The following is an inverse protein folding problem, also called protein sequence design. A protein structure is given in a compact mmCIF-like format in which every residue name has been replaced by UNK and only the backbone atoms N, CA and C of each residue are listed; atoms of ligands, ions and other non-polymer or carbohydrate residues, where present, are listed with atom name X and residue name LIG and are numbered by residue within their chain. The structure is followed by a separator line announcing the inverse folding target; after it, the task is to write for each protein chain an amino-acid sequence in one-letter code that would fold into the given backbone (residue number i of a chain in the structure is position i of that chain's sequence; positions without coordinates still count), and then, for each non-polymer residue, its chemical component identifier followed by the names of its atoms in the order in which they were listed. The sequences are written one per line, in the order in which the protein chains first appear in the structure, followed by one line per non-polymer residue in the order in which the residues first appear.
data_IF_623965598042
#
_entry.id   IF_623965598042
#
_cell.length_a   1.000
_cell.length_b   1.000
_cell.length_c   1.000
_cell.angle_alpha   90.00
_cell.angle_beta   90.00
_cell.angle_gamma   90.00
#
_symmetry.space_group_name_H-M   'P 1'
#
loop_
_entity.id
_entity.type
_entity.pdbx_description
1 polymer ?
#
# COMPACT_ATOMS: atom_id res chain seq x y z
N UNK A 1 -2.79 15.81 4.74
CA UNK A 1 -3.08 15.01 4.65
C UNK A 1 -4.12 14.95 5.31
N UNK A 2 -5.20 13.98 4.19
CA UNK A 2 -6.74 13.41 5.28
C UNK A 2 -5.92 11.60 5.88
N UNK A 3 -6.98 11.86 6.70
CA UNK A 3 -7.09 10.82 7.38
C UNK A 3 -6.56 9.57 6.96
N UNK A 4 -6.81 9.00 6.48
CA UNK A 4 -6.22 7.59 5.72
C UNK A 4 -5.08 8.33 5.29
N UNK A 5 -4.80 8.82 4.39
CA UNK A 5 -3.44 8.90 5.06
C UNK A 5 -2.27 9.12 6.12
N UNK A 6 -2.90 9.69 7.00
CA UNK A 6 -2.16 9.92 7.87
C UNK A 6 -2.44 7.99 8.93
N UNK A 7 -3.30 7.42 8.48
CA UNK A 7 -3.40 6.56 9.30
C UNK A 7 -2.41 5.49 8.36
N UNK A 8 -1.95 5.71 6.70
CA UNK A 8 -0.98 4.95 6.31
C UNK A 8 0.37 5.17 6.75
N UNK A 9 0.36 6.78 6.87
CA UNK A 9 1.89 7.05 7.82
C UNK A 9 2.48 6.58 9.24
N UNK A 10 0.78 6.27 9.95
CA UNK A 10 0.82 6.06 11.40
C UNK A 10 1.62 4.43 10.93
N UNK A 11 1.33 3.72 10.41
CA UNK A 11 1.32 2.52 9.79
C UNK A 11 2.39 2.27 9.57
N UNK A 12 3.23 2.87 8.75
CA UNK A 12 4.28 3.30 8.07
C UNK A 12 4.90 1.69 7.27
N UNK A 13 4.71 0.66 7.48
CA UNK A 13 4.75 -0.36 6.45
C UNK A 13 2.92 -0.91 6.11
N UNK A 14 3.04 -1.09 4.52
CA UNK A 14 2.23 -1.67 4.02
C UNK A 14 2.07 -2.77 3.83
N UNK A 15 1.19 -4.26 3.90
CA UNK A 15 1.37 -5.45 3.62
C UNK A 15 0.82 -5.49 1.92
N UNK A 16 1.28 -5.22 0.65
CA UNK A 16 1.20 -5.82 -0.09
C UNK A 16 0.77 -7.56 -0.97
N UNK A 17 -0.72 -7.61 -0.79
CA UNK A 17 -1.31 -8.80 -0.83
C UNK A 17 -1.54 -9.28 -2.05
N UNK A 18 -1.34 -10.47 -2.45
CA UNK A 18 -1.93 -11.41 -3.77
C UNK A 18 -2.50 -12.94 -2.99
N UNK A 19 -4.41 -12.93 -3.34
CA UNK A 19 -5.00 -14.23 -2.80
C UNK A 19 -5.42 -14.78 -3.87
N UNK A 20 -5.36 -16.07 -4.32
CA UNK A 20 -5.52 -17.22 -5.63
C UNK A 20 -6.74 -17.42 -4.68
N UNK A 21 -6.99 -17.40 -3.89
CA UNK A 21 -8.64 -18.37 -2.87
C UNK A 21 -9.13 -17.24 -1.71
N UNK A 22 -10.35 -16.84 -2.33
CA UNK A 22 -11.16 -15.82 -1.20
C UNK A 22 -11.00 -16.67 0.65
N UNK A 23 -10.42 -18.10 0.41
CA UNK A 23 -10.38 -18.97 1.50
C UNK A 23 -8.86 -18.27 2.65
N UNK A 24 -8.28 -17.95 1.87
CA UNK A 24 -7.01 -17.63 2.61
C UNK A 24 -7.18 -16.22 3.14
N UNK A 25 -8.11 -15.76 2.87
CA UNK A 25 -8.58 -13.72 3.39
C UNK A 25 -8.42 -13.97 5.30
N UNK A 26 -9.68 -14.71 5.79
CA UNK A 26 -9.73 -14.74 7.45
C UNK A 26 -8.40 -14.91 7.83
N UNK A 27 -7.55 -16.06 7.96
CA UNK A 27 -6.90 -16.69 8.54
C UNK A 27 -5.80 -15.79 8.15
N UNK A 28 -5.41 -14.90 7.11
CA UNK A 28 -4.18 -13.78 7.24
C UNK A 28 -4.50 -12.56 7.13
N UNK A 29 -5.72 -12.19 7.73
CA UNK A 29 -6.02 -10.69 8.46
C UNK A 29 -6.13 -11.09 9.61
N UNK A 30 -6.06 -12.52 10.30
CA UNK A 30 -5.89 -12.57 11.73
C UNK A 30 -4.08 -13.01 12.25
N UNK A 31 -3.38 -13.28 11.51
CA UNK A 31 -2.47 -13.30 11.13
C UNK A 31 -1.63 -11.82 11.11
N UNK A 32 -2.08 -10.99 10.61
CA UNK A 32 -1.63 -9.58 10.11
C UNK A 32 -2.14 -8.89 11.32
N UNK A 33 -3.22 -8.79 12.03
CA UNK A 33 -3.38 -8.53 13.64
C UNK A 33 -2.78 -9.05 14.87
N UNK A 34 -2.32 -10.41 14.54
CA UNK A 34 -1.43 -11.06 15.66
C UNK A 34 0.02 -10.49 15.93
N UNK A 35 -0.01 -10.23 14.45
CA UNK A 35 1.57 -9.54 13.97
C UNK A 35 1.46 -8.01 14.51
N UNK A 36 0.90 -7.47 15.04
CA UNK A 36 0.86 -6.15 15.18
C UNK A 36 0.27 -4.81 13.88
N UNK A 37 0.24 -5.60 12.94
CA UNK A 37 0.03 -5.24 11.57
C UNK A 37 -1.29 -4.98 10.76
N UNK A 38 -2.09 -4.38 11.16
CA UNK A 38 -3.84 -4.74 11.06
C UNK A 38 -3.88 -3.91 10.16
N UNK A 39 -2.98 -4.20 8.50
CA UNK A 39 -3.49 -3.57 7.41
C UNK A 39 -3.12 -4.27 5.92
N UNK A 40 -3.59 -4.42 5.08
CA UNK A 40 -3.00 -4.94 3.85
C UNK A 40 -3.66 -4.26 2.85
N UNK A 41 -2.84 -4.17 0.92
CA UNK A 41 -3.19 -3.86 0.26
C UNK A 41 -3.44 -4.91 -0.76
N UNK A 42 -4.81 -5.64 -0.55
CA UNK A 42 -5.40 -6.13 -1.32
C UNK A 42 -5.23 -5.71 -3.06
N UNK A 43 -4.09 -6.72 -3.31
CA UNK A 43 -4.46 -6.49 -5.60
C UNK A 43 -5.62 -6.65 -6.37
N UNK A 44 -5.98 -6.10 -7.17
CA UNK A 44 -6.61 -6.72 -8.15
C UNK A 44 -5.72 -7.41 -8.99
N UNK A 45 -5.29 -8.54 -8.78
CA UNK A 45 -4.19 -9.29 -10.11
C UNK A 45 -5.38 -10.55 -10.01
N UNK A 46 -5.86 -11.01 -9.24
CA UNK A 46 -6.66 -12.44 -8.87
C UNK A 46 -8.32 -11.82 -8.95
N UNK A 47 -9.21 -13.02 -9.37
CA UNK A 47 -10.76 -13.07 -9.21
C UNK A 47 -11.11 -12.75 -7.96
N UNK A 48 -10.21 -13.57 -6.92
CA UNK A 48 -10.48 -12.98 -5.79
C UNK A 48 -10.51 -12.23 -4.64
N UNK A 49 -9.51 -10.98 -5.47
CA UNK A 49 -9.52 -9.81 -4.59
C UNK A 49 -10.28 -9.18 -3.71
N UNK A 50 -11.72 -8.69 -4.60
CA UNK A 50 -13.07 -8.12 -4.20
C UNK A 50 -13.41 -9.06 -3.02
N UNK A 51 -14.01 -10.39 -3.43
CA UNK A 51 -14.24 -11.33 -2.13
C UNK A 51 -12.97 -11.24 -1.10
N UNK A 52 -12.15 -11.14 -1.42
CA UNK A 52 -10.89 -10.73 -0.06
C UNK A 52 -11.02 -9.51 0.60
N UNK A 53 -11.16 -8.48 -0.19
CA UNK A 53 -11.12 -7.19 0.78
C UNK A 53 -12.33 -7.27 1.78
N UNK A 54 -13.62 -8.19 0.95
CA UNK A 54 -15.04 -8.09 1.56
C UNK A 54 -14.92 -8.41 3.18
N UNK A 55 -14.47 -9.79 2.85
CA UNK A 55 -13.88 -10.39 4.55
C UNK A 55 -12.93 -9.83 5.22
N UNK A 56 -11.92 -8.99 5.06
CA UNK A 56 -11.40 -8.77 5.93
C UNK A 56 -11.97 -7.58 6.16
N UNK A 57 -12.54 -6.86 5.95
CA UNK A 57 -13.20 -5.62 6.56
C UNK A 57 -14.44 -5.95 7.17
N UNK A 58 -15.03 -6.93 6.86
CA UNK A 58 -16.62 -7.12 7.45
C UNK A 58 -16.27 -7.85 8.89
N UNK A 59 -14.96 -8.95 8.63
CA UNK A 59 -14.73 -9.74 9.56
C UNK A 59 -13.96 -9.15 10.86
N UNK A 60 -13.43 -8.64 10.14
CA UNK A 60 -12.22 -7.79 11.33
C UNK A 60 -12.25 -6.25 10.96
N UNK A 61 -12.96 -5.63 11.81
CA UNK A 61 -13.11 -4.28 11.46
C UNK A 61 -12.01 -3.33 11.88
N UNK A 62 -10.67 -3.75 12.58
CA UNK A 62 -9.78 -3.54 13.29
C UNK A 62 -8.59 -3.53 11.64
N UNK A 63 -9.15 -4.15 10.54
CA UNK A 63 -8.01 -4.12 9.28
C UNK A 63 -8.30 -2.69 9.04
N UNK A 64 -6.81 -2.19 8.25
CA UNK A 64 -7.09 -1.45 7.43
C UNK A 64 -6.97 -1.59 6.27
N UNK A 65 -7.89 -1.81 5.14
CA UNK A 65 -7.89 -2.93 4.14
C UNK A 65 -7.98 -1.55 2.95
N UNK A 66 -7.04 -1.57 1.94
CA UNK A 66 -7.00 -1.03 0.84
C UNK A 66 -6.75 -1.94 -0.35
N UNK A 67 -7.04 -1.40 -1.69
CA UNK A 67 -7.05 -2.07 -2.77
C UNK A 67 -5.66 -1.29 -3.73
N UNK A 68 -5.30 -2.57 -4.25
CA UNK A 68 -4.04 -2.59 -4.89
C UNK A 68 -4.33 -3.21 -6.27
N UNK A 69 -3.31 -2.30 -7.47
CA UNK A 69 -3.68 -2.85 -8.68
C UNK A 69 -4.79 -2.33 -9.26
N UNK A 70 -5.33 -0.93 -8.66
CA UNK A 70 -6.61 -0.86 -9.56
C UNK A 70 -6.88 -0.51 -10.87
N UNK A 71 -6.73 -0.73 -12.55
CA UNK A 71 -6.92 -0.27 -13.46
C UNK A 71 -8.22 0.38 -14.10
N UNK A 72 -9.01 0.59 -13.34
CA UNK A 72 -10.00 1.13 -14.32
C UNK A 72 -11.18 1.62 -12.77
N UNK A 73 -12.14 2.24 -13.38
CA UNK A 73 -12.77 2.56 -12.45
C UNK A 73 -14.26 2.02 -11.71
N UNK A 74 -14.39 0.82 -12.92
CA UNK A 74 -15.31 0.02 -12.38
C UNK A 74 -14.38 -0.84 -11.03
N UNK A 75 -13.37 -1.40 -10.85
CA UNK A 75 -12.38 -1.42 -10.04
C UNK A 75 -12.75 -1.06 -8.80
N UNK A 76 -12.33 0.92 -8.74
CA UNK A 76 -12.14 1.35 -7.78
C UNK A 76 -13.95 1.29 -7.65
N UNK A 77 -14.91 1.01 -7.62
CA UNK A 77 -16.39 0.98 -7.08
C UNK A 77 -16.18 -0.35 -6.81
N UNK A 78 -15.77 -0.97 -7.42
CA UNK A 78 -16.21 -3.02 -6.21
C UNK A 78 -15.27 -2.82 -4.90
N UNK A 79 -14.14 -1.67 -5.15
CA UNK A 79 -12.93 -2.15 -4.09
C UNK A 79 -14.01 -1.10 -2.78
N UNK A 80 -13.87 -0.40 -3.26
CA UNK A 80 -14.71 0.58 -2.31
C UNK A 80 -16.32 -0.07 -1.62
N UNK A 81 -16.92 -0.83 -2.58
CA UNK A 81 -18.56 -1.87 -2.12
C UNK A 81 -17.63 -2.68 -1.36
N UNK A 82 -17.02 -3.82 -1.15
CA UNK A 82 -16.22 -4.66 -0.72
C UNK A 82 -15.61 -4.02 0.65
N UNK A 83 -15.20 -2.39 1.08
CA UNK A 83 -15.14 -2.07 2.49
C UNK A 83 -13.44 -1.37 2.26
N UNK A 84 -12.89 -1.60 1.02
CA UNK A 84 -11.40 -0.71 0.84
C UNK A 84 -11.63 0.76 0.99
N UNK A 85 -10.51 0.89 1.85
CA UNK A 85 -10.59 2.42 2.58
C UNK A 85 -9.63 3.00 2.14
N UNK A 86 -8.75 2.97 1.17
CA UNK A 86 -7.53 3.30 0.17
C UNK A 86 -7.92 2.40 -1.61
N UNK A 87 -7.23 3.49 -2.63
CA UNK A 87 -6.77 2.88 -3.37
C UNK A 87 -4.97 3.28 -4.17
N UNK A 88 -4.48 1.87 -4.85
CA UNK A 88 -3.51 1.93 -5.11
C UNK A 88 -3.55 1.86 -6.52
N UNK A 89 -2.58 2.37 -7.36
CA UNK A 89 -2.65 1.82 -8.67
C UNK A 89 -1.00 2.05 -9.34
N UNK A 90 -0.98 1.12 -10.03
CA UNK A 90 0.55 1.07 -10.20
C UNK A 90 0.86 2.14 -11.43
N UNK A 91 0.36 2.95 -11.53
CA UNK A 91 0.95 4.06 -12.45
C UNK A 91 -0.38 4.94 -12.23
N UNK A 92 -0.04 6.50 -12.80
CA UNK A 92 -1.12 7.50 -13.12
C UNK A 92 -1.73 7.08 -14.13
N UNK A 93 -3.21 6.89 -13.62
CA UNK A 93 -3.79 7.01 -15.18
C UNK A 93 -4.75 8.20 -14.35
N UNK A 94 -4.65 9.82 -15.35
CA UNK A 94 -5.77 10.89 -14.79
C UNK A 94 -6.87 10.68 -15.20
N UNK A 95 -7.65 9.32 -15.48
CA UNK A 95 -9.15 9.62 -15.25
C UNK A 95 -9.76 8.54 -14.32
N UNK A 96 -8.81 7.88 -13.67
CA UNK A 96 -8.92 7.15 -12.64
C UNK A 96 -8.65 8.10 -11.28
N UNK A 97 -7.55 8.82 -11.09
CA UNK A 97 -7.36 9.62 -10.24
C UNK A 97 -8.41 10.96 -10.20
N UNK A 98 -8.70 11.33 -11.21
CA UNK A 98 -9.90 12.21 -11.44
C UNK A 98 -11.10 11.59 -10.74
N UNK A 99 -11.52 10.44 -10.96
CA UNK A 99 -12.75 9.93 -10.51
C UNK A 99 -12.38 9.30 -9.02
N UNK A 100 -11.02 9.09 -8.48
CA UNK A 100 -11.25 8.93 -7.24
C UNK A 100 -11.61 10.47 -6.42
N UNK A 101 -10.90 11.42 -6.95
CA UNK A 101 -11.05 12.75 -6.39
C UNK A 101 -12.25 13.32 -6.77
N UNK A 102 -13.10 13.18 -7.43
CA UNK A 102 -14.88 13.81 -7.42
C UNK A 102 -15.15 12.92 -6.36
N UNK A 103 -15.29 11.77 -5.98
CA UNK A 103 -15.76 10.70 -5.37
C UNK A 103 -15.15 11.02 -3.74
N UNK A 104 -14.48 11.47 -3.22
CA UNK A 104 -13.58 11.76 -1.96
C UNK A 104 -12.71 10.22 -1.63
N UNK A 105 -12.72 9.90 -2.65
CA UNK A 105 -11.20 8.18 -2.80
C UNK A 105 -10.17 8.55 -2.03
N UNK A 106 -9.52 8.08 -1.38
CA UNK A 106 -8.23 8.34 -1.06
C UNK A 106 -7.64 7.24 -2.64
N UNK A 107 -6.56 7.84 -3.28
CA UNK A 107 -5.71 7.11 -4.10
C UNK A 107 -4.58 7.64 -3.86
N UNK A 108 -3.57 6.68 -4.36
CA UNK A 108 -1.96 7.08 -4.09
C UNK A 108 -1.06 6.34 -5.70
N UNK A 109 -1.52 6.85 -6.54
CA UNK A 109 -1.40 6.55 -8.20
C UNK A 109 0.28 6.56 -8.08
N UNK A 110 0.95 5.48 -8.91
CA UNK A 110 2.62 5.17 -9.53
C UNK A 110 2.59 6.00 -9.79
N UNK A 111 3.86 7.16 -9.59
CA UNK A 111 4.26 7.75 -10.45
C UNK A 111 6.31 7.58 -10.28
N UNK A 112 6.99 7.83 -11.29
CA UNK A 112 8.24 7.63 -11.49
C UNK A 112 9.04 8.69 -12.12
N UNK A 113 8.48 9.37 -12.53
CA UNK A 113 9.09 10.70 -13.75
C UNK A 113 8.43 12.32 -13.09
N UNK A 114 8.79 13.28 -13.11
CA UNK A 114 8.24 14.33 -13.30
C UNK A 114 6.81 15.33 -13.55
N UNK A 115 6.52 14.16 -14.82
CA UNK A 115 5.45 14.49 -15.17
C UNK A 115 4.33 13.85 -14.75
N UNK A 116 4.55 12.54 -13.87
CA UNK A 116 3.14 11.99 -13.32
C UNK A 116 3.40 12.69 -11.88
N UNK A 117 4.37 13.52 -11.15
CA UNK A 117 4.11 13.99 -10.32
C UNK A 117 3.01 15.01 -10.43
N UNK A 118 3.62 16.27 -11.51
CA UNK A 118 2.69 17.30 -11.93
C UNK A 118 1.32 17.08 -11.85
N UNK A 119 0.89 15.64 -12.97
CA UNK A 119 -0.51 14.93 -13.24
C UNK A 119 -0.97 15.23 -11.35
N UNK A 120 -0.23 14.31 -10.58
CA UNK A 120 -0.82 14.38 -9.17
C UNK A 120 -0.90 15.86 -8.40
N UNK A 121 0.00 16.18 -9.32
CA UNK A 121 0.06 17.66 -8.19
C UNK A 121 -1.57 18.32 -9.12
N UNK A 122 -1.69 18.60 -10.12
CA UNK A 122 -2.94 19.31 -10.58
C UNK A 122 -4.25 18.32 -10.65
N UNK A 123 -4.24 17.29 -10.08
CA UNK A 123 -5.19 16.61 -8.83
C UNK A 123 -5.29 17.17 -7.70
N UNK A 124 -4.58 17.70 -7.12
CA UNK A 124 -4.78 17.79 -5.86
C UNK A 124 -4.22 16.74 -4.58
N UNK A 125 -3.60 16.40 -5.22
CA UNK A 125 -2.69 14.48 -4.32
C UNK A 125 -1.39 15.22 -3.93
N UNK A 126 -1.53 14.86 -2.48
CA UNK A 126 0.02 15.23 -1.39
C UNK A 126 0.84 14.03 -1.56
N UNK A 127 0.24 13.11 -2.16
CA UNK A 127 0.77 11.38 -1.47
C UNK A 127 0.93 10.73 -2.80
N UNK A 128 1.69 10.23 -3.68
CA UNK A 128 2.34 9.50 -4.83
C UNK A 128 2.78 7.79 -4.31
N UNK A 129 2.57 6.84 -4.91
CA UNK A 129 3.13 5.70 -4.73
C UNK A 129 4.16 6.23 -5.50
N UNK A 130 5.36 5.52 -5.71
CA UNK A 130 6.79 5.16 -6.37
C UNK A 130 7.09 3.87 -6.40
N UNK A 131 7.09 3.87 -7.93
CA UNK A 131 6.63 2.11 -8.09
C UNK A 131 7.25 1.72 -9.65
N UNK A 132 8.01 1.07 -9.86
CA UNK A 132 8.74 0.48 -9.38
C UNK A 132 10.16 0.71 -8.76
N UNK A 133 9.88 0.86 -6.94
CA UNK A 133 10.81 1.55 -6.23
C UNK A 133 12.41 1.48 -6.62
N UNK A 134 12.87 -0.17 -6.26
CA UNK A 134 14.05 -0.03 -6.61
C UNK A 134 14.74 -0.20 -8.08
N UNK A 135 13.90 -0.55 -8.52
CA UNK A 135 13.86 -1.04 -10.39
C UNK A 135 14.07 0.57 -11.11
N UNK A 136 13.88 1.79 -10.10
CA UNK A 136 13.31 3.12 -10.73
C UNK A 136 14.31 4.27 -10.15
N UNK A 137 15.20 3.17 -9.43
CA UNK A 137 16.19 4.30 -8.76
C UNK A 137 16.39 4.49 -7.49
N UNK A 138 15.36 3.93 -6.83
CA UNK A 138 15.34 3.68 -5.55
C UNK A 138 14.81 5.16 -4.64
N UNK A 139 15.78 5.15 -3.40
CA UNK A 139 15.81 6.50 -2.63
C UNK A 139 16.41 7.58 -2.85
N UNK A 140 17.63 7.52 -3.95
CA UNK A 140 18.32 8.62 -4.69
C UNK A 140 17.07 9.46 -5.01
N UNK A 141 16.45 8.55 -6.52
CA UNK A 141 15.22 9.07 -7.12
C UNK A 141 14.63 10.07 -6.59
N UNK A 142 13.87 9.41 -5.31
CA UNK A 142 12.76 9.91 -4.77
C UNK A 142 13.39 11.17 -4.08
N UNK A 143 14.54 11.15 -3.48
CA UNK A 143 15.45 12.57 -2.97
C UNK A 143 15.31 13.56 -4.34
N UNK A 144 16.15 13.25 -5.36
CA UNK A 144 15.90 13.78 -6.08
C UNK A 144 14.98 14.90 -6.72
N UNK A 145 13.29 14.23 -7.19
CA UNK A 145 12.23 14.42 -7.59
C UNK A 145 11.75 15.10 -5.96
N UNK A 146 11.90 14.62 -4.87
CA UNK A 146 11.48 15.52 -3.56
C UNK A 146 12.15 16.64 -3.19
N UNK A 147 13.50 17.24 -4.43
CA UNK A 147 14.17 18.19 -4.29
C UNK A 147 13.25 19.49 -4.86
N UNK A 148 12.41 19.15 -6.20
CA UNK A 148 12.09 19.81 -7.07
C UNK A 148 10.48 19.94 -6.65
N UNK A 149 9.79 18.92 -6.10
CA UNK A 149 8.37 18.94 -5.41
C UNK A 149 8.57 18.89 -4.15
N UNK A 150 8.50 20.08 -3.73
CA UNK A 150 8.82 20.41 -1.80
C UNK A 150 7.11 19.91 -0.91
N UNK A 151 6.42 19.64 -1.68
CA UNK A 151 5.09 19.73 -1.39
C UNK A 151 4.61 17.84 -0.93
N UNK A 152 4.97 17.64 -2.13
CA UNK A 152 4.86 15.97 -2.23
C UNK A 152 5.87 14.98 -1.55
N UNK A 153 5.04 13.78 -0.93
CA UNK A 153 5.27 12.84 -0.37
C UNK A 153 5.26 11.41 -1.16
N UNK A 154 5.51 10.27 -0.58
CA UNK A 154 6.18 9.31 -1.35
C UNK A 154 5.79 7.75 -0.58
N UNK A 155 5.28 6.81 -1.44
CA UNK A 155 5.05 6.15 -0.71
C UNK A 155 5.54 4.55 -1.46
N UNK A 156 6.66 4.06 -1.69
CA UNK A 156 7.88 3.75 -2.45
C UNK A 156 7.59 1.76 -2.53
N UNK A 157 7.16 1.20 -3.30
CA UNK A 157 6.71 -0.05 -3.23
C UNK A 157 7.86 -0.79 -4.70
N UNK A 158 7.49 -2.10 -4.33
CA UNK A 158 8.52 -2.87 -5.45
C UNK A 158 9.79 -2.90 -4.90
N UNK A 159 10.69 -3.61 -4.65
CA UNK A 159 11.79 -4.23 -4.18
C UNK A 159 12.37 -3.64 -3.23
N UNK A 160 11.16 -3.41 -2.21
CA UNK A 160 11.69 -3.04 -0.70
C UNK A 160 11.50 -4.30 0.64
N UNK A 161 12.13 -4.22 1.29
CA UNK A 161 12.88 -5.60 1.89
C UNK A 161 13.25 -5.27 3.29
N UNK A 162 13.49 -5.91 4.52
CA UNK A 162 14.31 -5.70 5.77
C UNK A 162 15.24 -5.50 5.30
N UNK A 163 16.21 -5.68 4.70
CA UNK A 163 17.46 -4.81 3.87
C UNK A 163 17.44 -3.26 3.88
N UNK A 164 16.66 -2.62 3.57
CA UNK A 164 16.59 -1.23 2.72
C UNK A 164 15.57 -0.27 3.35
N UNK A 165 14.62 -1.27 3.81
CA UNK A 165 12.95 -0.53 4.46
C UNK A 165 13.38 0.63 5.47
N UNK A 166 14.49 0.28 6.21
CA UNK A 166 15.12 1.62 7.58
C UNK A 166 15.48 2.90 6.66
N UNK A 167 15.84 3.00 5.74
CA UNK A 167 16.46 3.99 4.98
C UNK A 167 15.58 4.66 4.67
N UNK A 168 14.42 3.87 4.04
CA UNK A 168 13.06 4.64 3.02
C UNK A 168 12.69 5.39 4.16
N UNK A 169 12.26 4.77 5.37
CA UNK A 169 11.54 5.04 6.58
C UNK A 169 12.09 6.46 7.37
N UNK A 170 13.41 6.20 7.03
CA UNK A 170 13.90 7.51 7.76
C UNK A 170 14.32 8.71 7.13
N UNK A 171 13.38 8.98 5.64
CA UNK A 171 13.60 9.76 4.96
C UNK A 171 12.07 10.96 5.09
N UNK A 172 12.19 11.48 5.71
CA UNK A 172 10.65 12.37 6.18
C UNK A 172 9.68 12.89 5.15
N UNK A 173 10.12 12.47 3.83
CA UNK A 173 9.00 12.55 2.12
C UNK A 173 8.25 11.22 2.06
N UNK A 174 8.76 10.22 3.04
CA UNK A 174 8.32 8.60 2.79
C UNK A 174 7.35 8.79 3.84
N UNK A 175 6.01 8.46 3.51
CA UNK A 175 5.04 8.21 4.90
C UNK A 175 4.92 6.46 5.45
N UNK A 176 4.70 5.86 4.26
CA UNK A 176 5.11 4.16 4.66
C UNK A 176 5.91 3.82 3.33
N UNK A 177 5.98 2.64 3.08
CA UNK A 177 6.28 1.75 2.43
C UNK A 177 5.70 0.62 1.88
N UNK A 178 5.48 0.04 0.83
CA UNK A 178 4.12 -1.58 0.44
C UNK A 178 5.94 -2.34 0.59
N UNK A 179 5.22 -3.72 0.98
CA UNK A 179 5.89 -4.69 0.53
C UNK A 179 5.29 -6.12 0.89
N UNK A 180 6.00 -7.05 0.33
CA UNK A 180 5.36 -8.49 0.19
C UNK A 180 6.25 -9.83 1.07
N UNK A 181 7.35 -8.82 1.42
CA UNK A 181 8.11 -10.33 1.83
C UNK A 181 7.90 -10.76 3.29
N UNK A 182 6.75 -10.29 4.01
CA UNK A 182 6.06 -10.94 5.26
C UNK A 182 4.70 -11.74 4.86
N UNK A 183 4.11 -11.33 3.43
CA UNK A 183 2.85 -11.76 2.95
C UNK A 183 3.42 -12.73 1.68
N UNK A 184 4.32 -13.47 1.59
CA UNK A 184 4.71 -14.13 0.31
C UNK A 184 3.74 -15.06 0.07
N UNK A 185 3.19 -15.15 -1.37
CA UNK A 185 2.45 -16.27 -1.70
C UNK A 185 2.46 -17.39 -1.76
N UNK A 186 3.79 -18.01 -0.80
CA UNK A 186 4.37 -19.36 -0.84
C UNK A 186 3.50 -19.54 0.29
N UNK A 187 3.82 -18.54 1.66
CA UNK A 187 3.66 -18.93 3.11
C UNK A 187 1.97 -18.81 3.00
N UNK A 188 1.64 -18.02 2.11
CA UNK A 188 0.37 -18.17 2.37
C UNK A 188 -0.74 -19.59 1.95
N UNK A 189 0.25 -19.81 0.77
CA UNK A 189 -0.11 -21.35 -0.22
C UNK A 189 -0.02 -22.99 0.95
N UNK A 190 1.22 -22.46 1.67
CA UNK A 190 1.55 -23.41 2.63
C UNK A 190 0.35 -23.28 4.13
N UNK A 191 -0.31 -22.78 4.05
CA UNK A 191 -0.92 -22.26 5.12
C UNK A 191 -0.09 -21.87 6.42
N UNK A 192 1.23 -21.45 6.27
CA UNK A 192 2.26 -20.94 7.56
C UNK A 192 1.70 -19.40 8.04
N UNK A 193 0.56 -19.23 8.34
CA UNK A 193 0.00 -17.90 9.07
C UNK A 193 0.85 -17.19 10.43
N UNK A 194 1.55 -18.30 10.60
CA UNK A 194 2.09 -18.52 11.98
C UNK A 194 3.58 -17.75 11.78
N UNK A 195 4.15 -18.24 10.39
CA UNK A 195 5.76 -17.41 9.95
C UNK A 195 5.15 -15.94 9.64
N UNK A 196 3.87 -15.63 9.03
CA UNK A 196 3.58 -14.39 8.36
C UNK A 196 3.48 -13.61 9.77
N UNK A 197 2.88 -14.00 10.92
CA UNK A 197 2.96 -13.31 12.05
C UNK A 197 3.74 -12.96 12.69
N UNK A 198 5.27 -13.70 12.55
CA UNK A 198 6.26 -13.52 12.82
C UNK A 198 6.90 -12.10 11.98
N UNK A 199 6.40 -12.32 11.19
CA UNK A 199 7.39 -11.22 10.01
C UNK A 199 6.57 -10.03 9.86
N UNK A 200 5.56 -10.14 10.33
CA UNK A 200 4.89 -8.73 10.47
C UNK A 200 5.36 -8.29 11.79
N UNK A 201 5.49 -8.86 13.32
CA UNK A 201 5.98 -8.46 14.58
C UNK A 201 7.43 -7.67 13.78
N UNK A 202 8.58 -8.32 13.35
CA UNK A 202 9.67 -8.05 12.72
C UNK A 202 9.59 -6.80 12.19
N UNK A 203 8.33 -6.29 11.09
CA UNK A 203 8.06 -5.60 10.06
C UNK A 203 7.55 -4.12 11.26
N UNK A 204 6.99 -4.35 11.87
CA UNK A 204 6.58 -3.51 12.93
C UNK A 204 7.60 -3.01 13.91
N UNK A 205 8.77 -3.87 14.65
CA UNK A 205 9.70 -3.26 14.83
C UNK A 205 10.80 -2.64 14.17
N UNK A 206 10.89 -3.00 13.20
CA UNK A 206 11.60 -1.77 11.89
C UNK A 206 10.69 -0.48 12.15
N UNK A 207 9.71 -0.46 11.90
CA UNK A 207 8.87 1.22 11.89
C UNK A 207 9.43 1.55 12.86
N UNK A 208 8.99 1.36 14.33
CA UNK A 208 9.64 1.47 15.36
C UNK A 208 10.82 2.36 16.04
N UNK A 209 11.90 1.24 15.49
CA UNK A 209 13.52 1.97 15.56
C UNK A 209 13.46 2.63 14.49
N UNK A 210 13.23 3.47 14.35
CA UNK A 210 12.94 4.61 12.84
C UNK A 210 12.05 5.66 13.28
N UNK A 211 11.03 5.80 13.84
CA UNK A 211 9.61 6.51 14.14
C UNK A 211 9.69 6.49 15.43
N UNK A 212 9.95 5.57 16.38
CA UNK A 212 9.18 5.14 17.48
C UNK A 212 9.94 6.51 18.44
#
# INVERSE_FOLDING_TARGET
MNQVLEKIQEIGIIPVVVLDDAKDAAPLAKALIDGGLPCAEVTFRTAAAEECIRIMSEQFPEMFVGAGTVLTTEQVDRAVAAGAKFIVSPGLNPRIVKYCVEKGITITPGCTNPSDIEQAIENGLEVVKFFPAEQAGGLPMIKAMAAAYVGMKFMPTGGISPKNVKEYLAYDRIIACGGSWMVKGDLVKAGDFAKITELCKEAVEMVKSVRG
#
